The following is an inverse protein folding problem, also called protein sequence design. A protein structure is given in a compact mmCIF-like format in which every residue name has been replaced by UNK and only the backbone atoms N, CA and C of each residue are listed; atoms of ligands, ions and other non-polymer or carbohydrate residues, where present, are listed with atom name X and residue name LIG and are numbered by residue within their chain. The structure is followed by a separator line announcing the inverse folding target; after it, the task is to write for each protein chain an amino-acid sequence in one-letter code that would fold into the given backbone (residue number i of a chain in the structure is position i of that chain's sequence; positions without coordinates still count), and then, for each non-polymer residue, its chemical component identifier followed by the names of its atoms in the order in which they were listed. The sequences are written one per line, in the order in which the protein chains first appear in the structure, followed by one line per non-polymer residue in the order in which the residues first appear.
data_IF_445159125425
#
_entry.id   IF_445159125425
#
_cell.length_a   1.000
_cell.length_b   1.000
_cell.length_c   1.000
_cell.angle_alpha   90.00
_cell.angle_beta   90.00
_cell.angle_gamma   90.00
#
_symmetry.space_group_name_H-M   'P 1'
#
loop_
_entity.id
_entity.type
_entity.pdbx_description
1 polymer ?
#
# COMPACT_ATOMS: atom_id res chain seq x y z
N UNK A 1 -1.87 26.43 -28.59
CA UNK A 1 -1.26 24.90 -27.90
C UNK A 1 0.08 24.42 -28.53
N UNK A 2 0.53 24.19 -28.48
CA UNK A 2 1.59 22.78 -29.58
C UNK A 2 1.58 21.58 -29.80
N UNK A 3 0.51 21.17 -27.90
CA UNK A 3 0.35 19.78 -27.86
C UNK A 3 -0.31 19.71 -26.59
N UNK A 4 -0.99 18.45 -26.56
CA UNK A 4 -2.32 18.18 -25.74
C UNK A 4 -1.95 16.39 -25.59
N UNK A 5 -2.87 16.11 -24.00
CA UNK A 5 -2.50 14.72 -24.24
C UNK A 5 -4.18 14.26 -24.24
N UNK A 6 -5.23 13.72 -24.82
CA UNK A 6 -6.59 12.99 -24.62
C UNK A 6 -6.69 11.88 -23.55
N UNK A 7 -7.42 12.15 -22.78
CA UNK A 7 -7.13 10.88 -21.52
C UNK A 7 -8.73 10.02 -22.05
N UNK A 8 -8.65 9.18 -22.41
CA UNK A 8 -9.84 8.40 -22.33
C UNK A 8 -10.67 7.51 -20.87
N UNK A 9 -11.45 7.93 -20.12
CA UNK A 9 -12.28 8.01 -19.01
C UNK A 9 -12.49 6.48 -19.25
N UNK A 10 -13.40 6.45 -20.01
CA UNK A 10 -14.34 5.03 -20.37
C UNK A 10 -13.11 3.85 -20.73
N UNK A 11 -11.81 4.28 -21.15
CA UNK A 11 -10.89 2.87 -21.82
C UNK A 11 -10.08 2.66 -20.50
N UNK A 12 -10.29 3.69 -19.65
CA UNK A 12 -9.85 3.27 -17.53
C UNK A 12 -10.93 2.57 -17.07
N UNK A 13 -11.68 3.10 -17.11
CA UNK A 13 -13.45 1.88 -16.60
C UNK A 13 -13.36 0.82 -17.31
N UNK A 14 -13.28 0.65 -18.24
CA UNK A 14 -13.29 -0.92 -19.19
C UNK A 14 -11.78 -1.95 -18.06
N UNK A 15 -10.70 -0.76 -18.08
CA UNK A 15 -9.29 -1.70 -17.76
C UNK A 15 -10.10 -2.12 -16.48
N UNK A 16 -10.14 -1.05 -15.36
CA UNK A 16 -10.64 -2.01 -14.26
C UNK A 16 -11.46 -3.10 -13.97
N UNK A 17 -12.52 -3.08 -15.11
CA UNK A 17 -13.73 -3.94 -14.99
C UNK A 17 -13.18 -5.27 -15.69
N UNK A 18 -11.94 -5.15 -16.71
CA UNK A 18 -11.38 -6.27 -17.32
C UNK A 18 -10.31 -7.01 -16.09
N UNK A 19 -9.23 -6.30 -15.47
CA UNK A 19 -8.67 -6.72 -14.12
C UNK A 19 -9.69 -7.37 -12.82
N UNK A 20 -10.81 -6.61 -13.28
CA UNK A 20 -11.89 -7.52 -11.85
C UNK A 20 -12.24 -8.69 -12.05
N UNK A 21 -12.21 -9.13 -13.85
CA UNK A 21 -12.54 -10.23 -14.16
C UNK A 21 -11.61 -11.32 -14.38
N UNK A 22 -10.55 -10.89 -13.99
CA UNK A 22 -9.35 -11.88 -14.30
C UNK A 22 -8.93 -12.34 -13.05
N UNK A 23 -9.18 -11.44 -12.05
CA UNK A 23 -8.52 -11.55 -10.25
C UNK A 23 -10.02 -12.43 -9.88
N UNK A 24 -9.45 -13.37 -8.74
CA UNK A 24 -10.55 -14.37 -8.14
C UNK A 24 -11.02 -13.80 -7.30
N UNK A 25 -12.13 -14.05 -7.81
CA UNK A 25 -13.62 -13.64 -6.53
C UNK A 25 -13.35 -12.86 -4.98
N UNK A 26 -13.67 -11.91 -4.69
CA UNK A 26 -12.85 -11.36 -3.20
C UNK A 26 -12.16 -10.66 -3.42
N UNK A 27 -11.17 -10.65 -4.38
CA UNK A 27 -9.91 -10.27 -4.39
C UNK A 27 -10.07 -8.44 -5.19
N UNK A 28 -9.60 -7.91 -3.88
CA UNK A 28 -9.33 -5.91 -4.20
C UNK A 28 -8.44 -5.64 -4.97
N UNK A 29 -9.16 -4.48 -5.26
CA UNK A 29 -8.10 -4.09 -6.17
C UNK A 29 -7.76 -1.90 -5.68
N UNK A 30 -6.68 -1.96 -5.46
CA UNK A 30 -6.18 -1.11 -4.91
C UNK A 30 -5.85 0.13 -6.48
N UNK A 31 -5.93 0.93 -6.47
CA UNK A 31 -6.15 2.33 -7.72
C UNK A 31 -4.84 2.81 -7.52
N UNK A 32 -3.31 2.99 -8.36
CA UNK A 32 -2.10 3.56 -7.76
C UNK A 32 -2.25 4.84 -8.52
N UNK A 33 -2.86 6.12 -8.38
CA UNK A 33 -2.92 7.44 -9.02
C UNK A 33 -2.34 8.48 -8.80
N UNK A 34 -0.97 7.86 -8.17
CA UNK A 34 -0.24 9.34 -7.58
C UNK A 34 0.41 9.46 -9.32
N UNK A 35 1.36 11.02 -8.85
CA UNK A 35 1.99 11.36 -9.59
C UNK A 35 1.29 11.81 -11.14
N UNK A 36 -0.14 12.52 -10.27
CA UNK A 36 -1.56 12.91 -11.76
C UNK A 36 -1.80 12.00 -12.16
N UNK A 37 -2.02 10.85 -11.41
CA UNK A 37 -2.60 9.64 -11.92
C UNK A 37 -1.45 9.33 -12.99
N UNK A 38 -0.15 9.34 -13.20
CA UNK A 38 1.02 9.04 -13.81
C UNK A 38 0.72 9.55 -15.49
N UNK A 39 0.12 10.98 -15.21
CA UNK A 39 0.12 12.24 -16.30
C UNK A 39 -1.59 11.71 -16.55
N UNK A 40 -2.43 11.05 -16.13
CA UNK A 40 -3.69 11.08 -16.93
C UNK A 40 -4.44 12.20 -16.30
N UNK A 41 -4.76 12.74 -15.20
CA UNK A 41 -5.38 13.54 -14.77
C UNK A 41 -5.62 13.10 -13.33
N UNK A 42 -5.37 13.39 -12.48
CA UNK A 42 -6.10 12.92 -11.09
C UNK A 42 -7.25 12.42 -10.63
N UNK A 43 -7.59 13.93 -10.62
CA UNK A 43 -8.94 14.04 -10.12
C UNK A 43 -9.93 13.15 -10.71
N UNK A 44 -9.91 13.09 -12.24
CA UNK A 44 -11.10 12.81 -13.25
C UNK A 44 -10.69 11.33 -12.98
N UNK A 45 -8.92 10.78 -13.28
CA UNK A 45 -9.08 9.11 -12.81
C UNK A 45 -9.59 8.81 -11.93
N UNK A 46 -9.19 9.38 -10.54
CA UNK A 46 -9.67 8.73 -9.27
C UNK A 46 -11.23 8.94 -9.05
N UNK A 47 -11.90 9.58 -9.37
CA UNK A 47 -13.43 9.95 -9.35
C UNK A 47 -13.88 8.37 -10.73
N UNK A 48 -13.66 8.30 -11.76
CA UNK A 48 -14.07 7.10 -12.34
C UNK A 48 -13.83 6.06 -11.68
N UNK A 49 -12.82 5.66 -11.37
CA UNK A 49 -11.90 4.42 -10.46
C UNK A 49 -13.09 4.23 -9.12
N UNK A 50 -12.94 5.25 -8.50
CA UNK A 50 -14.15 5.13 -7.16
C UNK A 50 -15.10 4.40 -7.47
N UNK A 51 -15.89 4.88 -8.93
CA UNK A 51 -17.24 4.68 -9.48
C UNK A 51 -17.04 3.07 -9.78
N UNK A 52 -15.98 2.73 -10.76
CA UNK A 52 -16.20 2.08 -11.32
C UNK A 52 -15.32 0.57 -10.88
N UNK A 53 -14.90 0.95 -9.45
CA UNK A 53 -14.73 -0.62 -8.40
C UNK A 53 -13.21 -0.91 -7.72
N UNK A 54 -12.83 0.65 -8.21
CA UNK A 54 -11.55 0.26 -7.30
C UNK A 54 -11.80 -0.08 -5.67
N UNK A 55 -11.24 -0.53 -4.74
CA UNK A 55 -11.44 -0.75 -3.53
C UNK A 55 -10.42 0.29 -2.50
N UNK A 56 -10.10 0.30 -3.32
CA UNK A 56 -8.94 1.58 -2.52
C UNK A 56 -7.98 2.09 -3.13
N UNK A 57 -6.91 3.49 -2.53
CA UNK A 57 -6.09 4.32 -3.21
C UNK A 57 -4.79 3.92 -2.87
N UNK A 58 -3.73 4.18 -3.71
CA UNK A 58 -2.68 4.15 -3.69
C UNK A 58 -1.97 5.28 -3.97
N UNK A 59 -1.17 6.61 -3.17
CA UNK A 59 -0.66 7.64 -3.47
C UNK A 59 1.27 7.44 -3.19
N UNK A 60 2.09 8.75 -3.56
CA UNK A 60 3.19 8.73 -3.01
C UNK A 60 3.42 9.86 -2.39
N UNK A 61 2.69 10.35 -1.97
CA UNK A 61 2.91 11.79 -0.92
C UNK A 61 1.50 11.87 -0.13
N UNK A 62 1.78 12.62 1.38
CA UNK A 62 0.55 13.13 2.14
C UNK A 62 -0.36 14.40 1.34
N UNK A 63 0.39 15.23 0.44
CA UNK A 63 -0.77 16.05 -0.16
C UNK A 63 -1.34 15.40 -1.43
N UNK A 64 -0.85 14.58 -2.14
CA UNK A 64 -2.12 13.80 -3.16
C UNK A 64 -2.85 12.67 -2.62
N UNK A 65 -2.34 12.30 -0.79
CA UNK A 65 -3.56 11.49 -0.16
C UNK A 65 -4.60 12.68 0.04
N UNK A 66 -4.26 13.64 0.73
CA UNK A 66 -5.50 14.82 0.71
C UNK A 66 -5.92 15.65 0.00
N UNK A 67 -5.51 15.48 -1.19
CA UNK A 67 -6.28 16.19 -2.78
C UNK A 67 -7.53 14.81 -3.31
N UNK A 68 -7.64 13.68 -2.60
CA UNK A 68 -7.93 12.55 -2.94
C UNK A 68 -9.77 12.58 -2.07
N UNK A 69 -8.54 13.07 -0.29
CA UNK A 69 -10.25 13.74 0.65
C UNK A 69 -10.94 14.79 0.18
N UNK A 70 -10.04 15.91 -0.02
CA UNK A 70 -10.48 17.36 -0.43
C UNK A 70 -11.92 17.25 -1.85
N UNK A 71 -11.50 15.47 -2.73
CA UNK A 71 -12.15 15.60 -3.76
C UNK A 71 -13.31 14.50 -3.64
N UNK A 72 -13.32 14.47 -2.45
CA UNK A 72 -14.44 13.24 -1.98
C UNK A 72 -14.32 11.96 -2.06
N UNK A 73 -13.35 11.40 -2.00
CA UNK A 73 -12.49 10.07 -2.42
C UNK A 73 -12.67 9.64 -0.94
N UNK A 74 -13.83 8.05 -0.27
CA UNK A 74 -14.00 8.00 0.99
C UNK A 74 -13.23 6.60 0.72
N UNK A 75 -12.96 6.05 0.19
CA UNK A 75 -12.21 4.80 -0.25
C UNK A 75 -10.68 4.96 0.50
N UNK A 76 -10.48 3.86 1.38
CA UNK A 76 -9.27 3.63 2.01
C UNK A 76 -7.98 4.28 1.13
N UNK A 77 -7.08 5.11 1.61
CA UNK A 77 -6.15 5.65 1.16
C UNK A 77 -4.80 5.43 1.48
N UNK A 78 -3.40 4.74 0.54
CA UNK A 78 -2.48 3.79 1.42
C UNK A 78 -1.41 4.89 0.48
N UNK A 79 -0.49 5.63 1.65
CA UNK A 79 0.16 6.21 1.28
C UNK A 79 1.72 5.48 0.90
N UNK A 80 2.05 5.11 -0.26
CA UNK A 80 3.31 4.33 -0.83
C UNK A 80 4.97 5.01 -0.50
N UNK A 81 4.50 6.21 -0.11
CA UNK A 81 5.90 6.32 0.03
C UNK A 81 6.49 6.73 1.26
N UNK A 82 7.55 7.52 1.71
CA UNK A 82 7.90 7.86 2.82
C UNK A 82 7.16 8.90 3.46
N UNK A 83 7.28 9.53 4.68
CA UNK A 83 6.17 10.23 5.11
C UNK A 83 7.11 11.46 6.45
N UNK A 84 7.33 12.40 6.44
CA UNK A 84 7.33 13.01 7.48
C UNK A 84 6.57 13.17 8.68
N UNK A 85 7.50 13.45 10.04
CA UNK A 85 6.79 13.17 11.18
C UNK A 85 5.35 14.65 11.12
N UNK A 86 6.02 15.36 10.74
CA UNK A 86 5.21 17.12 10.83
C UNK A 86 3.88 16.38 10.11
N UNK A 87 3.60 15.31 8.61
CA UNK A 87 2.39 14.99 8.64
C UNK A 87 1.47 13.80 9.49
N UNK A 88 1.89 13.62 10.20
CA UNK A 88 0.96 12.55 11.18
C UNK A 88 0.05 12.99 11.76
N UNK A 89 0.06 13.61 12.01
CA UNK A 89 -1.68 14.62 12.79
C UNK A 89 -2.40 14.71 10.93
N UNK A 90 -2.25 15.52 10.30
CA UNK A 90 -2.82 15.52 9.24
C UNK A 90 -3.59 14.37 8.47
N UNK A 91 -2.46 13.26 8.02
CA UNK A 91 -2.84 11.88 7.65
C UNK A 91 -4.16 11.21 8.49
N UNK A 92 -3.80 10.79 10.12
CA UNK A 92 -4.49 10.15 11.00
C UNK A 92 -5.77 11.12 11.19
N UNK A 93 -6.11 12.45 11.09
CA UNK A 93 -7.06 13.29 10.90
C UNK A 93 -8.08 12.88 9.53
N UNK A 94 -7.39 12.43 8.70
CA UNK A 94 -8.16 11.94 7.57
C UNK A 94 -8.21 10.83 7.14
N UNK A 95 -8.14 9.72 8.32
CA UNK A 95 -8.36 8.62 7.88
C UNK A 95 -7.16 7.97 6.59
N UNK A 96 -5.90 8.39 6.93
CA UNK A 96 -4.73 7.92 5.74
C UNK A 96 -4.17 7.27 6.00
N UNK A 97 -4.05 5.84 5.60
CA UNK A 97 -2.86 4.95 6.12
C UNK A 97 -1.45 5.26 5.39
N UNK A 98 -0.49 5.19 6.38
CA UNK A 98 0.64 5.66 5.98
C UNK A 98 1.42 3.90 6.19
N UNK A 99 2.43 4.17 5.28
CA UNK A 99 3.35 2.61 5.16
C UNK A 99 4.45 2.47 6.12
N UNK A 100 4.48 1.64 7.30
CA UNK A 100 5.78 1.43 7.95
C UNK A 100 6.64 0.44 7.72
N UNK A 101 7.96 0.84 8.20
CA UNK A 101 8.78 -0.39 7.93
C UNK A 101 9.77 -0.10 8.72
N UNK A 102 9.72 0.42 10.45
CA UNK A 102 10.31 0.21 11.57
C UNK A 102 9.68 1.13 13.01
N UNK A 103 10.33 0.27 13.83
CA UNK A 103 9.10 0.51 15.16
C UNK A 103 9.07 2.21 15.30
N UNK A 104 10.35 2.97 15.58
CA UNK A 104 10.79 4.21 15.93
C UNK A 104 9.59 5.37 15.33
N UNK A 105 9.12 4.70 13.78
CA UNK A 105 8.27 5.55 13.31
C UNK A 105 6.95 5.18 13.76
N UNK A 106 6.63 3.99 13.68
CA UNK A 106 5.03 3.49 14.43
C UNK A 106 4.83 4.27 15.65
N UNK A 107 6.25 3.75 16.73
CA UNK A 107 5.60 4.59 17.60
C UNK A 107 5.48 6.60 17.28
N UNK A 108 5.77 6.92 17.04
CA UNK A 108 5.60 8.50 15.82
C UNK A 108 4.07 8.36 16.17
N UNK A 109 3.98 7.12 15.17
CA UNK A 109 2.44 7.27 14.53
C UNK A 109 1.37 7.14 15.94
N UNK A 110 1.88 5.97 16.44
CA UNK A 110 0.60 5.49 17.72
C UNK A 110 1.30 6.72 18.90
N UNK A 111 1.77 7.37 19.17
CA UNK A 111 1.82 8.94 20.19
C UNK A 111 1.14 9.56 19.60
N UNK A 112 1.10 9.93 18.43
CA UNK A 112 -0.15 11.02 17.79
C UNK A 112 -1.22 10.76 17.46
N UNK A 113 -1.55 9.05 17.51
CA UNK A 113 -2.92 8.30 17.48
C UNK A 113 -3.64 8.78 18.36
N UNK A 114 -2.66 8.58 19.85
CA UNK A 114 -3.38 8.62 21.32
C UNK A 114 -3.26 10.06 21.56
N UNK A 115 -2.81 10.95 21.22
CA UNK A 115 -2.90 12.28 21.61
C UNK A 115 -4.05 13.23 20.58
N UNK A 116 -4.55 12.35 19.51
CA UNK A 116 -5.50 12.58 18.72
C UNK A 116 -7.12 11.86 19.20
N UNK A 117 -7.08 10.73 20.07
CA UNK A 117 -7.72 9.95 20.54
C UNK A 117 -8.39 9.58 19.35
N UNK A 118 -7.36 8.83 18.38
CA UNK A 118 -7.94 7.99 17.46
C UNK A 118 -7.32 6.95 16.87
N UNK A 119 -7.64 5.92 16.50
CA UNK A 119 -6.68 4.69 16.47
C UNK A 119 -6.08 4.68 14.41
N UNK A 120 -4.30 4.58 14.03
CA UNK A 120 -4.09 4.53 12.69
C UNK A 120 -4.11 3.73 12.56
N UNK A 121 -4.59 3.49 10.90
CA UNK A 121 -4.50 2.24 10.54
C UNK A 121 -3.24 2.47 9.69
N UNK A 122 -2.22 0.97 9.46
CA UNK A 122 -1.12 1.31 8.98
C UNK A 122 -0.63 -0.19 8.14
N UNK A 123 0.35 -0.05 7.00
CA UNK A 123 0.63 -1.49 6.32
C UNK A 123 2.00 -1.05 6.88
N UNK A 124 2.34 -2.97 7.22
CA UNK A 124 4.03 -3.03 6.78
C UNK A 124 4.50 -2.97 5.16
N UNK A 125 5.33 -2.93 5.49
CA UNK A 125 6.43 -2.90 3.85
C UNK A 125 7.47 -3.73 3.98
N UNK A 126 7.28 -4.85 3.35
CA UNK A 126 8.49 -5.76 3.20
C UNK A 126 9.32 -5.70 1.83
N UNK A 127 10.35 -5.81 2.03
CA UNK A 127 11.49 -5.34 1.06
C UNK A 127 12.06 -7.30 0.56
N UNK A 128 11.29 -7.72 -0.38
CA UNK A 128 11.51 -9.23 -1.00
C UNK A 128 12.49 -9.34 -2.03
N UNK A 129 12.72 -7.90 -2.33
CA UNK A 129 14.27 -8.49 -3.34
C UNK A 129 13.78 -6.64 -4.49
N UNK A 130 13.13 -5.86 -4.21
CA UNK A 130 12.99 -4.93 -5.00
C UNK A 130 14.00 -3.75 -4.74
N UNK A 131 14.67 -3.29 -3.21
CA UNK A 131 15.93 -2.60 -3.07
C UNK A 131 15.39 -1.73 -2.60
N UNK A 132 14.30 -0.97 -2.16
CA UNK A 132 13.89 0.54 -2.39
C UNK A 132 12.94 1.25 -0.38
N UNK A 133 12.49 -0.10 -0.22
CA UNK A 133 12.14 0.59 1.09
C UNK A 133 11.71 -0.40 1.47
N UNK A 134 11.08 -0.86 2.99
CA UNK A 134 10.85 -1.92 3.49
C UNK A 134 11.81 -2.66 4.62
N UNK A 135 11.36 -3.38 5.48
CA UNK A 135 11.95 -4.63 6.01
C UNK A 135 12.63 -5.79 5.02
N UNK A 136 13.62 -5.76 5.23
CA UNK A 136 15.03 -6.27 3.93
C UNK A 136 14.83 -8.03 4.57
N UNK A 137 13.97 -8.95 3.94
CA UNK A 137 13.56 -10.23 3.80
C UNK A 137 14.72 -11.16 2.92
N UNK A 138 15.58 -10.64 2.71
CA UNK A 138 16.83 -11.58 2.10
C UNK A 138 17.34 -11.73 3.34
N UNK A 139 17.83 -12.86 3.73
CA UNK A 139 18.90 -13.46 4.40
C UNK A 139 18.25 -14.22 6.15
N UNK A 140 18.39 -15.00 6.63
CA UNK A 140 18.29 -15.65 7.51
C UNK A 140 18.24 -15.05 9.06
N UNK A 141 19.44 -14.58 8.78
CA UNK A 141 19.74 -13.38 10.20
C UNK A 141 19.26 -12.11 10.63
N UNK A 142 18.64 -11.49 10.04
CA UNK A 142 17.36 -10.60 10.39
C UNK A 142 16.14 -11.07 10.16
N UNK A 143 15.41 -11.99 9.96
CA UNK A 143 14.17 -13.02 10.02
C UNK A 143 12.90 -12.59 11.68
N UNK A 144 14.26 -12.87 12.49
CA UNK A 144 13.58 -12.76 14.22
C UNK A 144 13.44 -11.48 14.38
N UNK A 145 14.63 -10.36 13.80
CA UNK A 145 14.25 -9.26 13.80
C UNK A 145 13.14 -8.43 13.38
N UNK A 146 13.01 -8.70 11.95
CA UNK A 146 11.69 -8.25 11.56
C UNK A 146 10.26 -8.95 12.16
N UNK A 147 10.38 -9.81 12.20
CA UNK A 147 8.74 -10.92 12.93
C UNK A 147 9.13 -9.85 14.27
N UNK A 148 9.91 -9.83 15.26
CA UNK A 148 9.78 -9.36 16.64
C UNK A 148 9.64 -7.65 16.67
N UNK A 149 10.47 -7.28 15.46
CA UNK A 149 9.98 -5.25 15.32
C UNK A 149 8.46 -5.34 15.04
N UNK A 150 8.13 -6.14 14.05
CA UNK A 150 6.44 -6.22 13.63
C UNK A 150 5.75 -6.47 14.73
N UNK A 151 5.82 -7.71 15.47
CA UNK A 151 5.27 -7.83 16.65
C UNK A 151 4.63 -6.54 18.26
N UNK A 152 6.34 -5.84 18.41
CA UNK A 152 6.46 -4.48 19.02
C UNK A 152 5.20 -3.85 18.38
N UNK A 153 4.89 -3.58 16.93
CA UNK A 153 4.26 -2.31 16.41
C UNK A 153 2.81 -2.81 16.77
N UNK A 154 2.54 -4.33 16.18
CA UNK A 154 1.27 -4.64 16.72
C UNK A 154 0.61 -4.23 18.21
N UNK A 155 1.79 -4.23 19.11
CA UNK A 155 1.22 -4.17 20.67
C UNK A 155 1.25 -2.68 21.05
N UNK A 156 1.50 -1.72 20.08
CA UNK A 156 1.68 -0.09 20.27
C UNK A 156 -0.06 0.36 20.28
N UNK A 157 -0.11 1.16 21.36
CA UNK A 157 -1.57 1.43 21.90
C UNK A 157 -1.97 2.20 20.35
N UNK A 158 -3.36 2.24 19.96
CA UNK A 158 -4.30 3.22 19.38
C UNK A 158 -3.21 2.83 17.82
N UNK A 159 -2.61 1.54 17.30
CA UNK A 159 -2.49 1.08 16.04
C UNK A 159 -2.77 -0.34 15.63
N UNK A 160 -3.50 -0.08 14.08
CA UNK A 160 -3.93 -1.87 13.63
C UNK A 160 -3.11 -1.63 12.42
N UNK A 161 -2.82 -2.93 12.24
CA UNK A 161 -2.06 -3.18 11.08
C UNK A 161 -3.15 -3.59 10.44
N UNK A 162 -3.78 -2.97 9.36
CA UNK A 162 -4.66 -3.16 8.25
C UNK A 162 -3.67 -4.01 7.09
N UNK A 163 -2.36 -4.14 6.95
CA UNK A 163 -2.32 -4.58 5.99
C UNK A 163 -0.13 -5.02 5.62
N UNK A 164 0.01 -5.61 5.14
CA UNK A 164 1.46 -6.24 5.06
C UNK A 164 1.69 -5.97 2.87
N UNK A 165 2.63 -5.77 2.62
CA UNK A 165 3.02 -6.13 1.73
C UNK A 165 4.45 -5.42 1.45
N UNK A 166 4.74 -6.30 0.04
CA UNK A 166 6.27 -6.18 -0.85
C UNK A 166 5.78 -5.42 -2.53
N UNK A 167 6.64 -5.37 -3.34
CA UNK A 167 6.37 -5.27 -4.80
C UNK A 167 7.27 -5.72 -5.70
N UNK A 168 6.97 -6.56 -6.20
CA UNK A 168 7.89 -7.20 -7.61
C UNK A 168 8.47 -6.26 -8.27
N UNK A 169 9.70 -6.66 -8.13
CA UNK A 169 10.69 -5.74 -9.26
C UNK A 169 11.24 -6.16 -10.81
N UNK A 170 10.36 -7.59 -10.75
CA UNK A 170 10.51 -7.95 -12.37
C UNK A 170 9.41 -9.00 -13.21
N UNK A 171 8.41 -8.30 -12.76
CA UNK A 171 6.85 -9.64 -12.83
C UNK A 171 6.80 -9.37 -14.42
N UNK A 172 7.49 -8.00 -14.91
CA UNK A 172 7.08 -7.72 -16.55
C UNK A 172 8.10 -8.48 -17.24
N UNK A 173 9.27 -9.32 -16.60
CA UNK A 173 10.11 -10.04 -17.46
C UNK A 173 9.50 -11.42 -17.67
N UNK A 174 10.00 -12.14 -18.80
CA UNK A 174 9.68 -13.24 -19.61
C UNK A 174 10.18 -14.74 -18.28
N UNK A 175 11.40 -14.09 -17.47
CA UNK A 175 11.77 -15.03 -16.66
C UNK A 175 11.27 -14.70 -15.31
N UNK A 176 10.42 -15.75 -14.72
CA UNK A 176 10.02 -15.54 -12.97
C UNK A 176 10.23 -16.13 -12.09
N UNK A 177 11.78 -16.75 -12.27
CA UNK A 177 12.19 -17.11 -11.06
C UNK A 177 12.60 -16.44 -9.83
N UNK A 178 12.88 -14.95 -10.24
CA UNK A 178 12.85 -13.95 -9.38
C UNK A 178 11.93 -13.32 -8.96
N UNK A 179 10.55 -13.23 -9.07
CA UNK A 179 8.79 -12.81 -8.68
C UNK A 179 8.51 -14.19 -7.97
N UNK A 180 8.75 -15.64 -8.38
CA UNK A 180 8.49 -16.24 -7.44
C UNK A 180 9.12 -16.45 -6.21
N UNK A 181 10.78 -15.86 -6.06
CA UNK A 181 11.80 -16.23 -5.07
C UNK A 181 10.83 -14.82 -4.44
N UNK A 182 10.65 -13.66 -4.89
CA UNK A 182 10.15 -12.78 -4.04
C UNK A 182 7.83 -12.85 -3.22
N UNK A 183 7.70 -13.83 -3.79
CA UNK A 183 6.73 -13.87 -3.30
C UNK A 183 6.65 -15.28 -2.22
N UNK A 184 7.58 -16.42 -2.27
CA UNK A 184 7.69 -17.01 -1.26
C UNK A 184 8.30 -16.33 -0.12
N UNK A 185 9.59 -15.35 -0.31
CA UNK A 185 10.05 -14.49 0.98
C UNK A 185 8.86 -13.85 1.75
N UNK A 186 8.03 -13.25 0.69
CA UNK A 186 6.55 -12.77 1.47
C UNK A 186 5.77 -13.38 2.18
N UNK A 187 5.35 -14.73 1.52
CA UNK A 187 4.60 -15.32 2.26
C UNK A 187 5.24 -16.27 3.44
N UNK A 188 6.59 -16.58 3.33
CA UNK A 188 7.25 -16.99 4.59
C UNK A 188 7.22 -15.92 5.82
N UNK A 189 7.61 -14.87 5.67
CA UNK A 189 7.02 -14.38 6.74
C UNK A 189 5.60 -13.91 7.30
N UNK A 190 4.88 -13.19 5.95
CA UNK A 190 3.15 -14.02 6.72
C UNK A 190 3.01 -15.26 7.27
N UNK A 191 3.49 -16.39 6.90
CA UNK A 191 3.16 -17.98 7.89
C UNK A 191 3.62 -17.41 9.45
N UNK A 192 5.46 -17.39 9.26
CA UNK A 192 5.51 -16.82 10.40
C UNK A 192 5.13 -15.89 11.48
N UNK A 193 4.45 -14.94 10.80
CA UNK A 193 3.26 -13.90 12.08
C UNK A 193 2.34 -14.24 12.82
N UNK A 194 1.53 -15.00 11.35
CA UNK A 194 0.75 -16.06 11.43
C UNK A 194 0.71 -17.22 12.80
N UNK A 195 2.09 -17.69 12.83
CA UNK A 195 2.43 -19.08 13.99
C UNK A 195 2.21 -17.88 15.36
N UNK A 196 2.88 -16.68 15.50
CA UNK A 196 2.94 -15.98 16.29
C UNK A 196 1.58 -15.28 16.76
N UNK A 197 0.81 -15.70 16.15
CA UNK A 197 -0.54 -15.06 16.11
C UNK A 197 -1.19 -13.59 16.43
N UNK A 198 -0.04 -13.34 15.10
CA UNK A 198 -0.53 -11.89 14.23
C UNK A 198 -1.60 -12.21 12.92
N UNK A 199 -2.57 -12.58 12.82
CA UNK A 199 -3.16 -12.30 11.56
C UNK A 199 -3.51 -10.53 10.85
N UNK A 200 -3.05 -10.50 9.78
CA UNK A 200 -2.82 -9.52 9.33
C UNK A 200 -3.83 -9.15 7.62
N UNK A 201 -5.13 -8.93 7.89
CA UNK A 201 -6.28 -9.23 6.55
C UNK A 201 -6.38 -8.56 5.80
N UNK A 202 -5.36 -7.79 5.33
CA UNK A 202 -4.65 -7.39 4.03
C UNK A 202 -3.21 -7.65 3.17
N UNK A 203 -3.27 -8.58 2.52
CA UNK A 203 -1.94 -8.99 1.77
C UNK A 203 -1.85 -8.55 0.77
N UNK A 204 -0.83 -7.44 0.05
CA UNK A 204 -0.92 -7.28 -1.20
C UNK A 204 0.88 -7.10 -1.93
N UNK A 205 0.53 -7.72 -3.01
CA UNK A 205 2.35 -7.68 -3.68
C UNK A 205 2.16 -7.83 -5.18
N UNK A 206 1.56 -7.91 -6.09
CA UNK A 206 1.34 -7.61 -7.45
C UNK A 206 1.13 -6.12 -7.84
N UNK A 207 1.99 -5.72 -8.49
CA UNK A 207 1.89 -4.28 -9.69
C UNK A 207 0.68 -5.10 -10.81
N UNK A 208 0.55 -3.83 -12.19
CA UNK A 208 -0.04 -4.72 -12.58
C UNK A 208 0.47 -5.97 -13.52
N UNK A 209 1.83 -5.92 -13.90
CA UNK A 209 2.33 -7.19 -14.90
C UNK A 209 2.21 -8.66 -13.49
N UNK A 210 2.24 -8.34 -12.75
CA UNK A 210 2.12 -9.53 -11.54
C UNK A 210 0.44 -9.99 -11.46
N UNK A 211 -0.32 -9.71 -11.85
CA UNK A 211 -1.86 -9.55 -11.86
C UNK A 211 -1.75 -10.26 -13.37
N UNK A 212 -1.56 -9.85 -14.36
CA UNK A 212 -1.63 -10.66 -15.66
C UNK A 212 -1.06 -11.82 -15.75
#
# INVERSE_FOLDING_TARGET
MRAWAEINLDAIENNIQKIKKITSPGTKIMAIVKADAYGHGFFEVASTLATSGADAFGVATTDEAIQLRNAGITHPILILGVIFRDDLQKIIKNDIMPVVFGYRFAKSISDTAVALNKTAKIHIKLDTGMSRIGYVCSGSDREERILDSIMDIAALPNIEIDGIFSHFARADEEDRDFTKLQYERFMHIIKKLEERGLYIPTKHLCNSAGII
#
